data_IF_315045967094
#
_entry.id   IF_315045967094
#
_cell.length_a   1.000
_cell.length_b   1.000
_cell.length_c   1.000
_cell.angle_alpha   90.00
_cell.angle_beta   90.00
_cell.angle_gamma   90.00
#
_symmetry.space_group_name_H-M   'P 1'
#
loop_
_entity.id
_entity.type
_entity.pdbx_description
1 polymer ?
#
# COMPACT_ATOMS: atom_id res chain seq x y z
N UNK A 1 8.26 -9.05 17.71
CA UNK A 1 8.88 -8.81 16.99
C UNK A 1 8.49 -10.41 15.86
N UNK A 2 7.86 -11.10 16.22
CA UNK A 2 7.03 -12.38 15.72
C UNK A 2 6.42 -12.10 14.57
N UNK A 3 5.71 -10.78 14.50
CA UNK A 3 4.67 -10.86 13.74
C UNK A 3 5.41 -10.47 12.21
N UNK A 4 6.60 -9.78 12.58
CA UNK A 4 7.48 -8.91 11.21
C UNK A 4 8.07 -10.69 10.77
N UNK A 5 8.63 -11.75 11.60
CA UNK A 5 9.42 -12.65 10.75
C UNK A 5 8.31 -13.77 10.24
N UNK A 6 7.17 -13.92 11.01
CA UNK A 6 6.19 -14.40 9.99
C UNK A 6 5.03 -14.40 9.19
N UNK A 7 5.40 -12.27 9.33
CA UNK A 7 5.34 -11.72 8.22
C UNK A 7 6.24 -11.77 6.36
N UNK A 8 7.90 -12.08 6.92
CA UNK A 8 8.53 -12.32 6.01
C UNK A 8 8.23 -13.83 5.45
N UNK A 9 7.88 -15.26 6.25
CA UNK A 9 7.72 -15.71 5.76
C UNK A 9 6.45 -16.42 5.06
N UNK A 10 5.51 -15.84 5.47
CA UNK A 10 4.49 -15.30 4.44
C UNK A 10 4.51 -15.03 2.81
N UNK A 11 5.15 -13.93 2.89
CA UNK A 11 5.60 -13.29 1.96
C UNK A 11 6.63 -14.21 0.66
N UNK A 12 7.66 -14.54 1.33
CA UNK A 12 8.57 -15.41 0.74
C UNK A 12 7.65 -16.52 0.24
N UNK A 13 6.52 -16.87 0.78
CA UNK A 13 6.17 -18.19 0.26
C UNK A 13 4.65 -17.73 -1.07
N UNK A 14 4.74 -16.68 -0.49
CA UNK A 14 3.31 -16.34 -1.82
C UNK A 14 4.13 -15.44 -3.25
N UNK A 15 5.10 -15.42 -2.72
CA UNK A 15 6.47 -14.78 -3.72
C UNK A 15 6.63 -16.22 -4.36
N UNK A 16 7.22 -17.41 -4.18
CA UNK A 16 7.92 -18.60 -4.42
C UNK A 16 6.62 -18.80 -5.19
N UNK A 17 5.28 -19.52 -4.62
CA UNK A 17 4.20 -20.26 -4.95
C UNK A 17 3.50 -19.11 -6.49
N UNK A 18 3.42 -18.11 -6.40
CA UNK A 18 2.64 -17.14 -7.31
C UNK A 18 3.09 -16.39 -8.25
N UNK A 19 4.76 -16.01 -8.08
CA UNK A 19 5.58 -15.25 -8.62
C UNK A 19 6.89 -15.79 -8.82
N UNK A 20 7.16 -17.26 -9.66
CA UNK A 20 8.22 -17.53 -9.77
C UNK A 20 9.37 -16.99 -10.17
N UNK A 21 8.75 -16.13 -11.30
CA UNK A 21 9.73 -15.19 -11.97
C UNK A 21 10.27 -14.29 -10.97
N UNK A 22 9.96 -13.94 -10.10
CA UNK A 22 10.03 -13.40 -9.20
C UNK A 22 12.18 -13.63 -8.27
N UNK A 23 12.04 -14.52 -8.37
CA UNK A 23 13.21 -15.28 -8.47
C UNK A 23 14.66 -14.70 -8.83
N UNK A 24 14.34 -14.36 -9.92
CA UNK A 24 15.18 -14.36 -11.42
C UNK A 24 15.27 -12.46 -11.43
N UNK A 25 14.21 -11.67 -10.84
CA UNK A 25 14.16 -10.05 -10.84
C UNK A 25 14.68 -9.60 -9.20
N UNK A 26 14.53 -10.78 -8.17
CA UNK A 26 14.29 -10.26 -7.04
C UNK A 26 12.91 -8.96 -6.62
N UNK A 27 12.20 -8.71 -5.34
CA UNK A 27 11.25 -8.26 -4.98
C UNK A 27 11.41 -7.08 -4.13
N UNK A 28 11.17 -5.97 -4.38
CA UNK A 28 11.56 -4.82 -3.13
C UNK A 28 9.63 -4.61 -2.80
N UNK A 29 9.80 -4.52 -1.72
CA UNK A 29 7.80 -4.27 -1.07
C UNK A 29 8.45 -1.90 -0.75
N UNK A 30 7.30 -1.61 -0.67
CA UNK A 30 6.89 -0.84 -0.27
C UNK A 30 6.13 -0.39 0.67
N UNK A 31 6.38 0.14 2.11
CA UNK A 31 5.50 0.14 3.42
C UNK A 31 5.27 1.56 3.86
N UNK A 32 4.19 1.01 4.80
CA UNK A 32 4.00 2.64 5.44
C UNK A 32 5.18 3.21 6.40
N UNK A 33 5.62 4.46 6.59
CA UNK A 33 6.97 4.51 6.62
C UNK A 33 7.24 4.45 8.42
N UNK A 34 6.06 4.33 9.06
CA UNK A 34 5.98 3.83 10.94
C UNK A 34 6.92 2.62 11.00
N UNK A 35 6.76 1.50 9.76
CA UNK A 35 7.38 0.30 9.57
C UNK A 35 8.48 0.52 9.86
N UNK A 36 9.23 1.98 9.72
CA UNK A 36 10.93 2.50 9.63
C UNK A 36 11.58 3.22 10.95
N UNK A 37 9.78 3.53 11.77
CA UNK A 37 10.89 3.85 13.03
C UNK A 37 10.65 3.18 14.81
N UNK A 38 11.75 3.27 15.23
CA UNK A 38 11.93 2.74 16.27
C UNK A 38 10.30 2.79 17.06
N UNK A 39 10.07 1.58 17.59
CA UNK A 39 9.23 1.70 18.61
C UNK A 39 9.65 2.52 19.89
N UNK A 40 8.54 2.62 20.69
CA UNK A 40 9.15 3.21 22.55
C UNK A 40 9.44 2.10 23.11
N UNK A 41 9.69 0.83 22.73
CA UNK A 41 10.63 -0.07 23.40
C UNK A 41 11.90 -0.74 22.62
N UNK A 42 12.23 -0.21 21.40
CA UNK A 42 13.33 -0.28 20.81
C UNK A 42 14.49 0.42 21.12
N UNK A 43 15.56 -0.16 21.95
CA UNK A 43 17.16 0.39 21.85
C UNK A 43 17.73 1.11 20.28
N UNK A 44 17.39 -0.01 19.73
CA UNK A 44 18.26 -0.44 18.31
C UNK A 44 17.56 0.10 17.19
N UNK A 45 17.99 0.45 15.93
CA UNK A 45 17.67 0.59 14.86
C UNK A 45 17.55 -0.56 14.24
N UNK A 46 17.97 -1.77 14.47
CA UNK A 46 17.90 -3.16 13.84
C UNK A 46 16.46 -4.09 14.46
N UNK A 47 15.81 -3.04 15.20
CA UNK A 47 14.74 -3.72 15.97
C UNK A 47 13.30 -3.17 15.12
N UNK A 48 13.35 -2.34 13.94
CA UNK A 48 12.35 -2.19 13.71
C UNK A 48 11.71 -2.85 12.47
N UNK A 49 10.34 -3.17 12.13
CA UNK A 49 9.96 -4.16 11.11
C UNK A 49 10.98 -3.94 10.11
N UNK A 50 11.09 -2.74 8.98
CA UNK A 50 11.58 -3.08 7.95
C UNK A 50 12.84 -3.72 8.34
N UNK A 51 13.75 -3.66 9.21
CA UNK A 51 14.90 -4.28 9.19
C UNK A 51 15.11 -6.02 9.60
N UNK A 52 14.00 -5.95 10.01
CA UNK A 52 13.68 -7.52 10.23
C UNK A 52 13.04 -8.05 9.11
N UNK A 53 12.49 -7.97 8.44
CA UNK A 53 12.01 -7.63 6.76
C UNK A 53 13.10 -8.52 5.99
N UNK A 54 13.62 -7.41 6.18
CA UNK A 54 15.10 -7.01 5.38
C UNK A 54 15.96 -7.95 5.23
N UNK A 55 16.76 -8.12 6.84
CA UNK A 55 17.21 -9.32 7.73
C UNK A 55 16.51 -10.80 6.78
N UNK A 56 15.65 -11.07 6.65
CA UNK A 56 14.85 -12.13 6.45
C UNK A 56 14.89 -11.98 4.78
N UNK A 57 15.16 -11.13 4.40
CA UNK A 57 15.36 -11.12 2.51
C UNK A 57 14.63 -10.31 1.66
N UNK A 58 13.57 -9.67 3.08
CA UNK A 58 12.46 -9.06 2.13
C UNK A 58 12.68 -7.60 2.08
N UNK A 59 13.40 -7.11 1.22
CA UNK A 59 14.00 -5.57 1.20
C UNK A 59 12.15 -4.71 1.08
N UNK A 60 12.17 -3.96 2.30
CA UNK A 60 10.92 -2.92 2.24
C UNK A 60 11.72 -1.24 2.31
N UNK A 61 10.99 -0.66 1.55
CA UNK A 61 11.33 0.66 1.43
C UNK A 61 10.11 1.63 2.13
N UNK A 62 10.46 2.64 2.65
CA UNK A 62 9.68 3.75 2.61
C UNK A 62 9.26 4.66 1.91
N UNK A 63 8.19 5.17 0.97
CA UNK A 63 8.32 6.36 0.08
C UNK A 63 9.12 7.69 0.61
N UNK A 64 9.83 7.99 -0.33
CA UNK A 64 10.80 9.00 -0.15
C UNK A 64 10.39 10.58 0.25
N UNK A 65 8.45 10.97 0.06
CA UNK A 65 8.15 12.05 0.08
C UNK A 65 6.89 11.73 1.24
N UNK A 66 6.80 13.09 2.05
CA UNK A 66 5.53 12.98 2.97
C UNK A 66 4.44 12.84 1.78
N UNK A 67 3.40 11.49 1.54
CA UNK A 67 2.86 11.20 0.42
C UNK A 67 1.37 12.30 0.98
N UNK A 68 1.02 13.01 0.01
CA UNK A 68 -0.68 13.88 0.37
C UNK A 68 -1.46 12.82 -0.54
N UNK A 69 -2.72 12.36 0.66
CA UNK A 69 -3.73 11.15 -0.29
C UNK A 69 -4.26 11.67 -1.45
N UNK A 70 -4.78 13.19 -1.54
CA UNK A 70 -5.11 13.59 -3.27
C UNK A 70 -3.57 13.70 -3.91
N UNK A 71 -2.48 13.62 -3.96
CA UNK A 71 -1.60 13.74 -4.64
C UNK A 71 -1.53 11.83 -5.42
N UNK A 72 -1.69 10.85 -4.44
CA UNK A 72 -1.87 9.42 -4.78
C UNK A 72 -3.10 9.24 -5.31
N UNK A 73 -4.40 9.50 -4.59
CA UNK A 73 -5.47 9.79 -6.11
C UNK A 73 -5.40 10.18 -7.25
N UNK A 74 -5.04 11.11 -7.23
CA UNK A 74 -4.96 12.20 -8.24
C UNK A 74 -4.16 11.53 -9.49
N UNK A 75 -2.95 10.60 -9.35
CA UNK A 75 -1.87 9.59 -10.26
C UNK A 75 -2.61 8.43 -10.29
N UNK A 76 -3.22 7.76 -9.79
CA UNK A 76 -4.20 6.73 -10.30
C UNK A 76 -5.05 6.88 -11.30
N UNK A 77 -5.82 7.80 -10.57
CA UNK A 77 -7.51 8.56 -11.37
C UNK A 77 -6.40 8.80 -13.15
N UNK A 78 -5.16 9.92 -12.87
CA UNK A 78 -4.87 9.95 -14.16
C UNK A 78 -4.25 8.52 -15.09
N UNK A 79 -3.86 7.84 -14.52
CA UNK A 79 -3.66 6.39 -14.91
C UNK A 79 -5.09 5.73 -15.46
N UNK A 80 -5.78 5.73 -14.74
CA UNK A 80 -7.16 4.57 -14.96
C UNK A 80 -7.76 5.79 -16.38
N UNK A 81 -7.89 6.75 -16.42
CA UNK A 81 -8.27 7.52 -17.49
C UNK A 81 -7.47 7.45 -18.66
N UNK A 82 -6.54 8.02 -18.74
CA UNK A 82 -5.33 8.10 -19.59
C UNK A 82 -4.67 7.08 -20.66
N UNK A 83 -4.40 6.04 -19.76
CA UNK A 83 -3.66 5.35 -20.11
C UNK A 83 -2.31 5.32 -20.02
N UNK A 84 -1.47 3.96 -20.92
CA UNK A 84 -0.01 4.47 -21.37
C UNK A 84 -0.16 3.60 -22.72
N UNK A 85 0.71 4.44 -23.71
CA UNK A 85 1.15 4.36 -24.86
C UNK A 85 0.25 2.78 -25.77
N UNK A 86 -1.05 4.06 -25.61
CA UNK A 86 -2.08 3.27 -26.35
C UNK A 86 -3.15 2.45 -25.59
N UNK A 87 -2.64 1.80 -24.23
CA UNK A 87 -2.76 0.59 -23.61
C UNK A 87 -3.77 1.43 -22.46
N UNK A 88 -4.09 0.63 -21.60
CA UNK A 88 -4.51 0.56 -19.93
C UNK A 88 -3.40 1.35 -19.49
N UNK A 89 -3.57 2.42 -18.46
CA UNK A 89 -1.94 2.66 -17.59
C UNK A 89 -2.51 1.85 -16.45
N UNK A 90 -3.13 0.89 -16.43
CA UNK A 90 -2.73 0.04 -14.85
C UNK A 90 -3.58 -1.16 -15.50
N UNK A 91 -3.18 -2.25 -15.62
CA UNK A 91 -3.96 -3.67 -15.12
C UNK A 91 -3.96 -4.29 -13.47
N UNK A 92 -4.83 -4.60 -13.26
CA UNK A 92 -5.73 -5.35 -12.37
C UNK A 92 -6.23 -6.16 -12.15
N UNK A 93 -5.36 -7.74 -11.51
CA UNK A 93 -5.26 -9.03 -11.81
C UNK A 93 -6.88 -9.23 -11.32
N UNK A 94 -7.75 -10.25 -12.27
CA UNK A 94 -8.97 -10.51 -11.24
C UNK A 94 -8.99 -10.59 -10.40
N UNK A 95 -8.33 -11.80 -9.82
CA UNK A 95 -7.94 -12.17 -8.12
C UNK A 95 -7.84 -11.13 -6.93
N UNK A 96 -7.79 -10.03 -7.69
CA UNK A 96 -7.11 -8.58 -7.00
C UNK A 96 -8.73 -8.33 -6.37
N UNK A 97 -9.76 -9.02 -5.90
CA UNK A 97 -11.22 -8.86 -5.67
C UNK A 97 -11.24 -6.87 -4.73
N UNK A 98 -10.65 -7.19 -3.67
CA UNK A 98 -10.44 -6.31 -2.80
C UNK A 98 -9.70 -5.06 -3.13
N UNK A 99 -9.36 -5.01 -4.02
CA UNK A 99 -8.91 -3.48 -4.71
C UNK A 99 -9.51 -3.55 -5.36
N UNK A 100 -10.21 -4.15 -6.76
CA UNK A 100 -11.35 -3.46 -7.18
C UNK A 100 -12.62 -3.18 -6.69
N UNK A 101 -13.42 -3.88 -5.89
CA UNK A 101 -14.34 -3.49 -4.91
C UNK A 101 -13.73 -2.16 -4.68
N UNK A 102 -12.61 -1.63 -3.94
CA UNK A 102 -12.42 -0.27 -3.30
C UNK A 102 -12.13 1.01 -4.24
N UNK A 103 -11.57 0.38 -5.72
CA UNK A 103 -11.79 1.50 -6.79
C UNK A 103 -12.77 1.58 -7.24
N UNK A 104 -13.93 0.28 -7.50
CA UNK A 104 -15.08 1.04 -7.87
C UNK A 104 -16.08 1.18 -7.35
N UNK A 105 -15.63 1.92 -6.48
CA UNK A 105 -16.76 2.94 -5.07
C UNK A 105 -16.77 2.26 -3.79
N UNK A 106 -16.14 1.18 -3.56
CA UNK A 106 -16.02 1.16 -2.04
C UNK A 106 -15.23 1.63 -1.60
N UNK A 107 -13.79 2.40 -1.42
CA UNK A 107 -13.28 3.90 -0.72
C UNK A 107 -13.91 4.85 -1.12
N UNK A 108 -14.46 5.44 0.05
CA UNK A 108 -15.06 7.25 0.46
C UNK A 108 -14.46 7.52 0.64
N UNK A 109 -14.91 8.86 0.32
CA UNK A 109 -13.84 10.27 1.01
C UNK A 109 -14.66 10.84 2.34
N UNK A 110 -14.22 10.85 3.38
CA UNK A 110 -15.08 11.52 4.28
C UNK A 110 -16.39 12.75 3.94
N UNK A 111 -16.94 12.93 4.12
CA UNK A 111 -17.72 14.23 4.15
C UNK A 111 -18.48 14.98 5.34
N UNK A 112 -18.60 15.96 5.49
CA UNK A 112 -18.97 17.59 6.43
C UNK A 112 -19.80 18.02 5.93
N UNK A 113 -21.03 17.83 6.56
CA UNK A 113 -22.59 18.70 6.12
C UNK A 113 -22.55 19.66 7.27
N UNK A 114 -22.34 21.04 6.35
CA UNK A 114 -22.93 21.91 6.95
C UNK A 114 -24.05 22.39 6.60
N UNK A 115 -24.95 23.35 7.46
CA UNK A 115 -26.52 23.59 6.55
C UNK A 115 -26.03 23.92 5.75
N UNK A 116 -26.72 24.28 4.64
CA UNK A 116 -26.40 24.99 3.31
C UNK A 116 -25.30 24.52 2.33
N UNK A 117 -24.13 23.13 2.74
CA UNK A 117 -23.38 22.99 1.86
C UNK A 117 -22.49 21.44 2.27
N UNK A 118 -22.50 21.00 1.27
CA UNK A 118 -21.81 19.52 1.56
C UNK A 118 -19.90 19.59 1.18
N UNK A 119 -18.67 19.70 2.40
CA UNK A 119 -17.56 19.72 2.09
C UNK A 119 -17.63 18.19 2.15
N UNK A 120 -16.47 17.70 0.76
CA UNK A 120 -15.76 16.46 0.51
C UNK A 120 -14.81 16.60 1.53
N UNK A 121 -14.35 16.15 2.44
CA UNK A 121 -12.59 15.55 2.77
C UNK A 121 -11.37 15.56 1.67
N UNK A 122 -10.21 15.56 2.18
CA UNK A 122 -9.62 14.73 2.30
C UNK A 122 -8.73 13.64 2.63
N UNK A 123 -9.46 13.13 3.50
CA UNK A 123 -9.40 12.12 4.24
C UNK A 123 -10.65 10.95 3.85
N UNK A 124 -10.09 9.99 3.84
CA UNK A 124 -10.61 8.33 3.78
C UNK A 124 -12.00 8.26 5.12
N UNK A 125 -12.79 7.76 4.72
CA UNK A 125 -13.30 6.72 5.07
C UNK A 125 -12.65 5.73 6.12
N UNK A 126 -12.74 5.84 7.34
CA UNK A 126 -11.36 4.10 7.80
C UNK A 126 -12.39 2.85 7.63
N UNK A 127 -12.23 1.90 6.71
CA UNK A 127 -12.77 0.75 7.15
C UNK A 127 -12.07 -0.28 5.86
N UNK A 128 -12.94 -1.35 5.86
CA UNK A 128 -12.00 -2.56 4.92
C UNK A 128 -11.31 -2.31 3.82
N UNK A 129 -12.00 -1.27 2.81
CA UNK A 129 -11.33 -0.16 1.36
C UNK A 129 -10.06 0.43 1.51
N UNK A 130 -10.09 1.19 2.88
CA UNK A 130 -9.44 2.32 2.81
C UNK A 130 -7.80 1.92 3.03
N UNK A 131 -7.37 0.67 3.49
CA UNK A 131 -6.54 0.17 4.25
C UNK A 131 -5.80 -0.11 2.51
N UNK A 132 -6.53 -0.68 1.57
CA UNK A 132 -6.31 -1.15 0.27
C UNK A 132 -5.33 -0.28 -0.48
N UNK A 133 -7.04 0.91 -0.73
CA UNK A 133 -6.26 2.25 -1.49
C UNK A 133 -5.20 3.12 -0.70
N UNK A 134 -4.76 3.39 0.22
CA UNK A 134 -3.66 3.84 1.04
C UNK A 134 -2.66 2.72 0.78
N UNK A 135 -2.62 1.47 0.37
CA UNK A 135 -1.20 1.03 0.35
C UNK A 135 -1.08 0.97 -1.49
N UNK A 136 -2.05 1.21 -2.39
CA UNK A 136 -2.25 1.10 -3.74
C UNK A 136 -1.65 2.52 -4.32
#
# INVERSE_FOLDING_TARGET
NEGAIELAASIKRIIAERFPFARETGVTGWGDPQGGWRGASSSSAQNTSFAILKAEGVPVRAPAAKDRPELRMNIGRKLLKEGHNNGPGVLIDPRCVRLIEALDGGASMKTHVKPGSVHVTEDLVKDQHSHICEAW
#
